data_IF_031076780200
#
_entry.id   IF_031076780200
#
_cell.length_a   1.000
_cell.length_b   1.000
_cell.length_c   1.000
_cell.angle_alpha   90.00
_cell.angle_beta   90.00
_cell.angle_gamma   90.00
#
_symmetry.space_group_name_H-M   'P 1'
#
loop_
_entity.id
_entity.type
_entity.pdbx_description
1 polymer ?
#
# COMPACT_ATOMS: atom_id res chain seq x y z
N UNK A 1 -27.27 16.82 -0.01
CA UNK A 1 -26.68 15.82 1.03
C UNK A 1 -26.06 14.73 0.62
N UNK A 2 -24.74 14.78 1.09
CA UNK A 2 -23.63 13.93 1.34
C UNK A 2 -24.43 12.48 0.76
N UNK A 3 -24.37 11.93 0.53
CA UNK A 3 -24.74 10.31 0.80
C UNK A 3 -23.49 9.88 1.47
N UNK A 4 -23.48 8.72 2.47
CA UNK A 4 -23.28 8.51 3.30
C UNK A 4 -22.14 7.11 2.61
N UNK A 5 -20.77 7.23 2.59
CA UNK A 5 -20.30 6.36 1.74
C UNK A 5 -20.72 5.12 2.00
N UNK A 6 -21.19 4.38 0.61
CA UNK A 6 -21.79 2.54 0.70
C UNK A 6 -21.01 2.18 1.44
N UNK A 7 -21.17 1.26 2.40
CA UNK A 7 -20.38 0.36 3.55
C UNK A 7 -19.69 -0.66 2.60
N UNK A 8 -18.50 -1.13 2.82
CA UNK A 8 -17.53 -2.31 1.70
C UNK A 8 -17.59 -3.44 2.54
N UNK A 9 -17.82 -4.41 2.52
CA UNK A 9 -17.16 -5.83 2.63
C UNK A 9 -15.90 -6.06 2.64
N UNK A 10 -15.21 -6.81 3.58
CA UNK A 10 -14.27 -6.50 3.81
C UNK A 10 -13.39 -7.30 2.32
N UNK A 11 -14.00 -8.64 2.08
CA UNK A 11 -13.36 -9.20 0.61
C UNK A 11 -13.97 -8.25 -0.33
N UNK A 12 -14.97 -7.58 -0.70
CA UNK A 12 -15.20 -6.33 -1.16
C UNK A 12 -14.11 -5.44 -1.98
N UNK A 13 -13.48 -4.59 -0.41
CA UNK A 13 -12.56 -4.15 -0.85
C UNK A 13 -10.59 -4.76 -1.34
N UNK A 14 -10.75 -6.17 -0.79
CA UNK A 14 -9.83 -6.49 -1.28
C UNK A 14 -9.72 -6.89 -2.63
N UNK A 15 -10.97 -7.58 -3.33
CA UNK A 15 -10.99 -7.77 -5.18
C UNK A 15 -10.84 -5.95 -5.28
N UNK A 16 -11.76 -5.19 -5.01
CA UNK A 16 -11.33 -3.68 -5.64
C UNK A 16 -10.45 -3.22 -5.72
N UNK A 17 -9.21 -3.79 -5.07
CA UNK A 17 -8.15 -2.57 -5.00
C UNK A 17 -7.57 -3.71 -6.20
N UNK A 18 -7.42 -5.13 -5.50
CA UNK A 18 -7.06 -5.79 -6.53
C UNK A 18 -7.11 -5.32 -8.17
N UNK A 19 -8.38 -5.37 -8.69
CA UNK A 19 -8.74 -4.88 -9.46
C UNK A 19 -8.31 -3.86 -9.83
N UNK A 20 -8.66 -3.00 -9.26
CA UNK A 20 -8.12 -1.73 -9.35
C UNK A 20 -6.48 -1.57 -10.41
N UNK A 21 -5.68 -2.24 -9.52
CA UNK A 21 -4.57 -2.17 -9.74
C UNK A 21 -3.76 -3.17 -11.10
N UNK A 22 -4.91 -4.07 -11.43
CA UNK A 22 -5.07 -4.92 -12.79
C UNK A 22 -5.17 -4.36 -13.84
N UNK A 23 -6.19 -3.21 -14.02
CA UNK A 23 -6.32 -2.06 -15.12
C UNK A 23 -5.03 -1.34 -14.84
N UNK A 24 -4.30 -0.63 -14.10
CA UNK A 24 -3.11 -0.47 -13.83
C UNK A 24 -1.84 -1.22 -14.59
N UNK A 25 -2.20 -2.41 -15.15
CA UNK A 25 -1.24 -3.30 -15.73
C UNK A 25 -0.53 -4.34 -14.54
N UNK A 26 -0.92 -4.38 -13.06
CA UNK A 26 0.00 -5.34 -12.14
C UNK A 26 -0.40 -6.22 -12.34
N UNK A 27 0.41 -7.47 -12.34
CA UNK A 27 0.14 -8.32 -12.28
C UNK A 27 -0.13 -9.13 -10.78
N UNK A 28 -1.57 -9.76 -10.63
CA UNK A 28 -1.89 -10.27 -9.01
C UNK A 28 -1.21 -11.68 -8.71
N UNK A 29 -0.83 -11.05 -7.92
CA UNK A 29 -0.06 -12.54 -7.18
C UNK A 29 -1.00 -12.60 -5.80
N UNK A 30 -0.97 -14.23 -5.28
CA UNK A 30 -1.65 -14.96 -4.47
C UNK A 30 -0.70 -13.87 -3.11
N UNK A 31 -1.54 -13.84 -1.82
CA UNK A 31 -0.23 -13.99 -0.45
C UNK A 31 0.51 -15.15 -0.81
N UNK A 32 1.79 -14.41 -0.31
CA UNK A 32 2.82 -15.24 0.34
C UNK A 32 2.76 -15.97 1.59
N UNK A 33 3.39 -16.90 1.96
CA UNK A 33 3.10 -17.59 3.11
C UNK A 33 3.97 -17.02 4.11
N UNK A 34 3.13 -16.95 5.85
CA UNK A 34 3.68 -16.43 6.55
C UNK A 34 5.32 -16.43 7.51
N UNK A 35 5.67 -17.74 6.84
CA UNK A 35 6.91 -18.17 6.90
C UNK A 35 7.60 -17.71 5.79
N UNK A 36 8.65 -17.03 6.12
CA UNK A 36 9.95 -16.19 5.55
C UNK A 36 10.59 -17.48 4.48
N UNK A 37 10.83 -17.21 3.31
CA UNK A 37 11.31 -18.09 2.55
C UNK A 37 13.19 -17.48 2.45
N UNK A 38 14.36 -17.81 2.60
CA UNK A 38 15.18 -17.67 2.92
C UNK A 38 15.74 -16.15 3.36
N UNK A 39 14.78 -15.81 4.26
CA UNK A 39 15.02 -14.49 4.96
C UNK A 39 15.44 -14.31 6.58
N UNK A 40 16.16 -14.94 7.07
CA UNK A 40 16.61 -15.21 8.61
C UNK A 40 16.50 -13.76 9.78
N UNK A 41 16.02 -12.72 9.32
CA UNK A 41 15.95 -11.49 9.54
C UNK A 41 14.71 -11.72 10.45
N UNK A 42 13.86 -12.16 9.57
CA UNK A 42 12.57 -12.18 10.04
C UNK A 42 11.44 -13.67 10.72
N UNK A 43 11.22 -13.48 11.62
CA UNK A 43 10.35 -14.88 12.10
C UNK A 43 9.15 -15.05 11.29
N UNK A 44 8.38 -14.33 11.20
CA UNK A 44 7.06 -14.15 10.37
C UNK A 44 7.05 -12.74 9.25
N UNK A 45 6.61 -12.84 8.18
CA UNK A 45 6.06 -11.59 6.97
C UNK A 45 5.15 -10.89 7.48
N UNK A 46 6.07 -9.60 8.10
CA UNK A 46 5.42 -8.22 8.41
C UNK A 46 5.25 -7.23 7.46
N UNK A 47 5.78 -7.64 6.52
CA UNK A 47 4.53 -6.99 5.49
C UNK A 47 4.31 -7.21 4.09
N UNK A 48 4.08 -6.55 3.06
CA UNK A 48 3.68 -6.75 1.61
C UNK A 48 5.14 -6.60 1.04
N UNK A 49 5.92 -6.18 1.14
CA UNK A 49 7.56 -5.94 0.46
C UNK A 49 8.50 -7.15 1.07
N UNK A 50 7.93 -7.26 2.15
CA UNK A 50 9.20 -8.73 2.69
C UNK A 50 9.17 -9.65 1.63
N UNK A 51 8.59 -10.36 1.28
CA UNK A 51 8.92 -11.09 0.84
C UNK A 51 9.80 -11.52 -0.78
N UNK A 52 9.29 -9.31 -1.14
CA UNK A 52 9.77 -9.62 -2.40
C UNK A 52 11.23 -8.52 -2.63
N UNK A 53 11.43 -8.88 -1.60
CA UNK A 53 13.15 -8.22 -1.06
C UNK A 53 14.20 -8.59 -2.65
N UNK A 54 14.20 -9.86 -2.88
CA UNK A 54 15.35 -10.44 -3.91
C UNK A 54 14.87 -9.65 -5.10
N UNK A 55 13.57 -9.23 -5.55
CA UNK A 55 13.20 -8.30 -6.89
C UNK A 55 13.36 -6.67 -6.36
N UNK A 56 13.39 -6.09 -5.32
CA UNK A 56 13.93 -4.93 -4.69
C UNK A 56 15.48 -4.77 -5.40
N UNK A 57 16.72 -5.87 -4.81
CA UNK A 57 18.02 -5.71 -4.67
C UNK A 57 18.24 -6.07 -5.61
N UNK A 58 17.47 -6.45 -6.53
CA UNK A 58 18.07 -7.28 -7.92
C UNK A 58 18.58 -8.57 -7.91
N UNK A 59 18.19 -9.46 -7.27
CA UNK A 59 19.02 -10.76 -6.81
C UNK A 59 18.27 -11.63 -7.58
N UNK A 60 16.49 -10.92 -7.71
CA UNK A 60 16.26 -12.03 -8.68
C UNK A 60 15.29 -11.02 -9.62
N UNK A 61 14.66 -11.44 -10.96
CA UNK A 61 13.97 -10.87 -11.72
C UNK A 61 12.50 -10.89 -11.39
N UNK A 62 11.85 -9.96 -11.18
CA UNK A 62 10.40 -10.02 -10.62
C UNK A 62 9.62 -10.65 -11.59
N UNK A 63 8.47 -11.01 -11.59
CA UNK A 63 7.40 -11.50 -12.58
C UNK A 63 7.19 -11.20 -13.33
N UNK A 64 6.70 -9.44 -13.49
CA UNK A 64 6.65 -8.51 -13.81
C UNK A 64 6.97 -6.91 -13.11
N UNK A 65 7.35 -5.87 -14.04
CA UNK A 65 7.57 -4.77 -12.73
C UNK A 65 6.58 -3.89 -12.14
N UNK A 66 5.23 -4.95 -12.30
CA UNK A 66 3.99 -4.38 -11.64
C UNK A 66 3.09 -5.43 -10.76
N UNK A 67 3.15 -5.37 -9.30
CA UNK A 67 2.76 -6.31 -9.38
C UNK A 67 1.87 -5.67 -8.00
N UNK A 68 0.53 -6.18 -7.79
CA UNK A 68 -0.26 -6.26 -6.66
C UNK A 68 -0.71 -7.45 -5.76
N UNK A 69 -0.79 -7.12 -4.59
CA UNK A 69 -1.11 -8.22 -3.53
C UNK A 69 -2.48 -8.18 -2.26
N UNK A 70 -2.58 -8.72 -2.04
CA UNK A 70 -3.07 -8.68 -0.46
C UNK A 70 -2.71 -9.40 0.59
N UNK A 71 -1.76 -9.16 1.41
CA UNK A 71 -0.36 -9.89 1.67
C UNK A 71 -1.07 -10.14 3.19
N UNK A 72 -0.84 -11.04 3.66
CA UNK A 72 -1.38 -11.79 4.78
C UNK A 72 0.41 -11.38 5.37
N UNK A 73 0.21 -10.76 6.86
CA UNK A 73 1.37 -9.90 7.78
C UNK A 73 0.86 -9.72 9.36
N UNK A 74 1.98 -10.59 9.92
CA UNK A 74 2.15 -10.73 11.12
C UNK A 74 3.26 -9.72 12.08
N UNK A 75 2.83 -9.18 12.96
CA UNK A 75 3.17 -7.60 13.56
C UNK A 75 3.48 -7.82 14.97
N UNK A 76 4.41 -8.58 16.16
CA UNK A 76 4.21 -8.75 17.23
C UNK A 76 4.75 -7.34 18.22
N UNK A 77 5.69 -6.71 17.73
CA UNK A 77 5.80 -5.79 18.76
C UNK A 77 5.00 -4.91 19.27
N UNK A 78 3.92 -4.44 18.67
CA UNK A 78 2.69 -3.93 19.55
C UNK A 78 1.60 -4.62 20.52
N UNK A 79 2.35 -5.95 20.66
CA UNK A 79 1.02 -7.01 21.00
C UNK A 79 0.47 -6.88 22.45
N UNK A 80 1.24 -5.89 23.64
CA UNK A 80 1.40 -5.02 24.71
C UNK A 80 0.36 -3.96 24.95
N UNK A 81 0.25 -3.56 23.52
CA UNK A 81 -0.75 -2.47 23.14
C UNK A 81 -2.28 -2.98 22.60
N UNK A 82 -2.25 -4.42 22.39
CA UNK A 82 -3.60 -4.85 21.92
C UNK A 82 -4.72 -4.97 22.94
N UNK A 83 -6.09 -4.32 23.02
CA UNK A 83 -6.86 -4.33 23.89
C UNK A 83 -6.98 -3.06 24.50
N UNK A 84 -5.46 -2.79 24.45
CA UNK A 84 -5.26 -0.72 25.08
C UNK A 84 -5.58 0.12 24.39
N UNK A 85 -5.09 0.10 23.11
CA UNK A 85 -5.41 1.05 21.67
C UNK A 85 -6.63 0.74 20.74
N UNK A 86 -7.27 1.64 20.18
CA UNK A 86 -8.33 1.22 19.69
C UNK A 86 -7.89 0.87 17.96
N UNK A 87 -6.90 0.52 17.98
CA UNK A 87 -6.81 0.28 15.97
C UNK A 87 -5.24 -0.79 16.20
N UNK A 88 -4.43 -1.48 17.26
CA UNK A 88 -3.62 -2.37 17.33
C UNK A 88 -4.06 -3.68 16.91
N UNK A 89 -3.31 -4.56 16.25
CA UNK A 89 -3.64 -5.84 16.03
C UNK A 89 -2.89 -6.56 15.47
N UNK A 90 -2.15 -7.78 15.40
CA UNK A 90 -1.04 -8.51 15.49
C UNK A 90 -1.21 -9.31 13.90
N UNK A 91 -2.10 -10.07 14.06
CA UNK A 91 -2.51 -9.82 12.11
C UNK A 91 -3.38 -9.34 11.79
N UNK A 92 -2.46 -8.68 10.19
CA UNK A 92 -3.41 -7.95 9.51
C UNK A 92 -3.18 -8.23 7.66
N UNK A 93 -3.82 -7.75 6.72
CA UNK A 93 -3.95 -7.41 5.16
C UNK A 93 -2.95 -6.26 4.89
N UNK A 94 -1.76 -6.42 3.99
CA UNK A 94 -1.01 -5.31 3.57
C UNK A 94 -1.82 -5.47 2.05
N UNK A 95 -2.70 -4.58 1.85
CA UNK A 95 -2.86 -3.97 -0.12
C UNK A 95 -1.88 -3.24 -0.25
N UNK A 96 -1.24 -4.16 -1.05
CA UNK A 96 0.05 -3.33 -1.96
C UNK A 96 0.11 -3.66 -3.64
N UNK A 97 0.51 -2.06 -3.99
CA UNK A 97 1.15 -2.40 -4.98
C UNK A 97 2.37 -2.02 -5.45
N UNK A 98 3.61 -2.46 -6.18
CA UNK A 98 4.86 -2.58 -6.31
C UNK A 98 4.89 -2.30 -7.45
N UNK A 99 6.20 -1.64 -7.80
CA UNK A 99 6.99 -1.30 -9.00
C UNK A 99 8.26 -1.42 -9.00
N UNK A 100 8.71 -2.54 -9.91
CA UNK A 100 10.33 -2.61 -10.09
C UNK A 100 11.12 -1.74 -11.12
N UNK A 101 11.34 -1.00 -11.14
CA UNK A 101 12.36 0.14 -11.79
C UNK A 101 11.05 0.77 -12.65
N UNK A 102 9.87 0.53 -13.00
CA UNK A 102 8.90 0.92 -14.11
C UNK A 102 8.34 2.74 -13.35
N UNK A 103 6.99 2.47 -12.56
CA UNK A 103 7.04 4.02 -12.03
C UNK A 103 7.24 4.60 -10.52
N UNK A 104 7.13 5.66 -10.79
CA UNK A 104 7.71 5.82 -9.12
C UNK A 104 6.29 7.27 -8.82
N UNK A 105 6.79 8.47 -7.51
CA UNK A 105 5.84 8.48 -7.05
C UNK A 105 4.78 9.75 -8.00
N UNK A 106 5.03 10.10 -9.07
CA UNK A 106 4.00 10.45 -9.82
C UNK A 106 2.46 9.59 -10.01
N UNK A 107 2.73 8.58 -10.56
CA UNK A 107 1.76 7.68 -10.71
C UNK A 107 1.01 7.37 -9.27
N UNK A 108 1.73 6.90 -8.79
CA UNK A 108 1.44 6.33 -7.58
C UNK A 108 0.32 7.24 -6.37
N UNK A 109 0.72 8.54 -6.49
CA UNK A 109 -0.13 9.39 -6.03
C UNK A 109 -1.49 9.76 -6.96
N UNK A 110 -1.62 9.63 -8.08
CA UNK A 110 -2.70 9.92 -8.88
C UNK A 110 -3.18 8.53 -8.84
N UNK A 111 -2.41 7.42 -8.39
CA UNK A 111 -3.52 6.05 -8.72
C UNK A 111 -3.51 5.97 -7.14
N UNK A 112 -3.31 6.22 -6.56
CA UNK A 112 -3.76 6.55 -5.15
C UNK A 112 -4.94 7.46 -4.68
N UNK A 113 -4.97 8.08 -5.08
CA UNK A 113 -6.22 9.65 -5.14
C UNK A 113 -7.59 9.40 -6.01
N UNK A 114 -7.13 8.59 -7.40
CA UNK A 114 -7.98 7.93 -8.23
C UNK A 114 -8.79 6.80 -7.69
N UNK A 115 -7.70 5.64 -6.78
CA UNK A 115 -8.69 4.81 -5.86
C UNK A 115 -9.51 5.06 -5.21
N UNK A 116 -9.11 6.20 -4.20
CA UNK A 116 -9.78 6.74 -3.26
C UNK A 116 -10.89 7.65 -3.24
N UNK A 117 -11.00 8.06 -4.25
CA UNK A 117 -11.82 9.14 -4.16
C UNK A 117 -13.17 8.82 -5.56
N UNK A 118 -12.57 8.54 -6.58
CA UNK A 118 -13.77 7.96 -7.51
C UNK A 118 -14.40 6.96 -7.31
N UNK A 119 -15.74 7.54 -7.86
CA UNK A 119 -17.12 6.93 -7.50
C UNK A 119 -17.14 4.93 -7.74
N UNK A 120 -16.13 5.12 -9.07
CA UNK A 120 -15.98 4.02 -9.46
C UNK A 120 -15.57 2.38 -8.91
N UNK A 121 -15.01 3.17 -7.64
CA UNK A 121 -13.88 2.75 -6.64
C UNK A 121 -14.22 3.04 -4.89
N UNK A 122 -13.61 3.33 -4.98
CA UNK A 122 -13.98 3.46 -3.12
C UNK A 122 -14.65 5.04 -2.98
N UNK A 123 -14.61 6.06 -3.78
CA UNK A 123 -15.41 7.13 -3.86
C UNK A 123 -15.76 7.96 -2.57
N UNK A 124 -14.33 8.11 -1.53
CA UNK A 124 -14.63 9.07 -0.22
C UNK A 124 -14.49 10.58 -0.60
N UNK A 125 -14.92 11.33 0.32
CA UNK A 125 -14.79 12.79 -0.11
C UNK A 125 -13.32 12.87 0.01
N UNK A 126 -13.01 14.04 -0.75
CA UNK A 126 -11.66 14.03 -1.01
C UNK A 126 -10.99 15.43 0.51
N UNK A 127 -12.53 16.25 0.88
CA UNK A 127 -12.40 16.89 2.40
C UNK A 127 -12.01 16.11 3.49
N UNK A 128 -11.93 15.06 3.51
CA UNK A 128 -11.76 13.84 4.43
C UNK A 128 -10.35 12.97 4.43
N UNK A 129 -9.46 13.63 2.97
CA UNK A 129 -8.10 12.93 2.89
C UNK A 129 -7.33 14.01 3.53
N UNK A 130 -5.94 13.28 4.02
CA UNK A 130 -5.15 14.66 4.66
C UNK A 130 -3.61 14.07 3.82
N UNK A 131 -3.61 13.99 3.00
CA UNK A 131 -2.22 13.69 2.48
C UNK A 131 -0.80 13.91 3.05
N UNK A 132 -0.23 13.31 3.81
CA UNK A 132 1.19 14.08 3.93
C UNK A 132 2.59 13.61 3.11
N UNK A 133 3.83 14.55 3.30
CA UNK A 133 4.89 14.55 2.60
C UNK A 133 5.82 14.68 3.53
N UNK A 134 7.38 13.64 3.70
CA UNK A 134 8.12 14.04 4.51
C UNK A 134 8.84 15.62 4.31
N UNK A 135 9.07 16.14 5.48
CA UNK A 135 9.02 17.48 5.92
C UNK A 135 10.61 17.70 5.67
N UNK A 136 11.62 16.20 5.50
CA UNK A 136 13.27 17.00 5.41
C UNK A 136 13.31 16.57 7.14
N UNK A 137 14.72 16.89 7.51
CA UNK A 137 15.26 16.60 8.54
C UNK A 137 16.83 16.99 7.98
N UNK A 138 17.70 16.79 9.35
CA UNK A 138 19.09 17.37 8.98
C UNK A 138 19.97 16.36 8.13
N UNK A 139 19.74 15.34 7.96
CA UNK A 139 20.28 14.25 6.96
C UNK A 139 19.69 14.55 5.79
N UNK A 140 18.40 14.77 5.66
CA UNK A 140 17.46 14.04 4.55
C UNK A 140 16.56 15.39 3.69
N UNK A 141 16.89 15.87 2.47
CA UNK A 141 16.00 16.65 2.34
C UNK A 141 14.58 16.49 2.37
N UNK A 142 13.64 17.35 2.31
CA UNK A 142 12.17 17.33 2.08
C UNK A 142 11.60 16.88 0.65
N UNK A 143 10.24 16.20 0.86
CA UNK A 143 10.34 15.55 -0.65
C UNK A 143 9.04 16.69 -1.18
N UNK A 144 10.46 17.17 -2.10
CA UNK A 144 9.62 18.19 -3.01
C UNK A 144 8.71 18.10 -3.84
N UNK A 145 9.02 16.93 -4.51
CA UNK A 145 8.71 16.37 -5.74
C UNK A 145 6.94 15.93 -5.11
N UNK A 146 6.85 15.44 -4.22
CA UNK A 146 5.51 14.47 -3.68
C UNK A 146 4.36 15.49 -3.53
N UNK A 147 4.83 16.94 -2.17
CA UNK A 147 4.64 17.94 -2.46
C UNK A 147 4.03 18.93 -3.38
N UNK A 148 4.54 19.09 -4.64
CA UNK A 148 4.17 19.37 -5.55
C UNK A 148 3.21 18.52 -6.57
N UNK A 149 3.12 17.73 -6.64
CA UNK A 149 2.17 16.61 -7.35
C UNK A 149 1.22 16.32 -6.38
N UNK A 150 0.75 16.61 -4.95
CA UNK A 150 -0.17 16.82 -4.19
C UNK A 150 -0.78 18.63 -4.56
N UNK A 151 -0.32 19.38 -4.69
CA UNK A 151 -0.82 20.59 -4.59
C UNK A 151 -0.83 21.21 -6.03
N UNK A 152 -0.18 20.61 -6.92
CA UNK A 152 -0.25 21.23 -8.58
C UNK A 152 -1.19 20.65 -9.60
N UNK A 153 -1.14 19.35 -9.13
CA UNK A 153 -1.19 18.19 -9.96
C UNK A 153 -2.89 17.49 -9.50
N UNK A 154 -2.59 17.49 -7.96
CA UNK A 154 -4.08 17.07 -7.51
C UNK A 154 -4.58 17.86 -6.88
N UNK A 155 -4.75 19.02 -6.34
CA UNK A 155 -5.15 20.23 -5.94
C UNK A 155 -5.87 19.85 -4.52
#
# INVERSE_FOLDING_TARGET
>A
MMQDPKPFGLNELREMFLKFFETKEHLRLPSFSLIPQNDASLLLINSGMAPMKPWFTGEQEPPRHRVCTCQKCIRTGDIENIGKTARHGTYFEMLGNFSFGDYFKKDAIHWAWEFLTSPEWVGLDPDRLYPSVFAGNETTPADDEAFRIWNEEIG
#
